data_IF_266009889292
#
_entry.id   IF_266009889292
#
_cell.length_a   1.000
_cell.length_b   1.000
_cell.length_c   1.000
_cell.angle_alpha   90.00
_cell.angle_beta   90.00
_cell.angle_gamma   90.00
#
_symmetry.space_group_name_H-M   'P 1'
#
loop_
_entity.id
_entity.type
_entity.pdbx_description
1 polymer ?
#
# COMPACT_ATOMS: atom_id res chain seq x y z
N UNK A 1 92.00 -205.68 -26.98
CA UNK A 1 92.74 -205.92 -25.83
C UNK A 1 91.73 -206.56 -24.79
N UNK A 2 91.72 -207.84 -24.07
CA UNK A 2 92.33 -207.89 -22.86
C UNK A 2 91.50 -207.70 -21.74
N UNK A 3 90.78 -208.00 -20.87
CA UNK A 3 90.76 -209.27 -20.38
C UNK A 3 91.56 -210.48 -19.41
N UNK A 4 91.36 -210.53 -18.60
CA UNK A 4 92.03 -211.02 -17.61
C UNK A 4 91.24 -210.17 -16.24
N UNK A 5 91.32 -210.39 -15.08
CA UNK A 5 90.53 -211.58 -14.03
C UNK A 5 89.80 -210.77 -12.96
N UNK A 6 89.00 -210.96 -12.32
CA UNK A 6 87.97 -212.68 -12.20
C UNK A 6 88.63 -213.34 -11.02
N UNK A 7 87.67 -214.07 -10.60
CA UNK A 7 87.93 -215.65 -9.23
C UNK A 7 88.20 -215.20 -8.16
N UNK A 8 87.61 -214.79 -6.86
CA UNK A 8 87.70 -215.41 -5.90
C UNK A 8 86.33 -214.75 -4.63
N UNK A 9 85.48 -215.44 -4.44
CA UNK A 9 85.34 -216.58 -4.17
C UNK A 9 85.49 -216.90 -2.64
N UNK A 10 84.56 -217.30 -1.40
CA UNK A 10 84.15 -217.86 -0.24
C UNK A 10 85.29 -218.80 -0.21
N UNK A 11 85.91 -218.71 1.15
CA UNK A 11 85.81 -219.84 2.48
C UNK A 11 86.61 -219.18 3.34
N UNK A 12 86.28 -220.46 4.92
CA UNK A 12 86.62 -219.86 6.56
C UNK A 12 85.84 -218.71 6.79
N UNK A 13 84.88 -218.82 8.01
CA UNK A 13 85.15 -220.57 9.16
C UNK A 13 86.48 -220.69 9.18
N UNK A 14 86.95 -221.05 10.52
CA UNK A 14 85.99 -220.16 12.22
C UNK A 14 87.18 -220.56 12.96
N UNK A 15 86.52 -220.08 14.07
CA UNK A 15 87.58 -219.57 15.49
C UNK A 15 87.49 -218.34 15.95
N UNK A 16 87.04 -217.79 16.80
CA UNK A 16 86.65 -217.60 17.75
C UNK A 16 86.36 -217.14 19.00
N UNK A 17 84.84 -216.39 19.43
CA UNK A 17 84.14 -215.94 20.27
C UNK A 17 84.04 -214.98 20.82
N UNK A 18 83.14 -214.41 21.82
CA UNK A 18 82.73 -213.31 22.38
C UNK A 18 82.77 -211.65 21.78
N UNK A 19 82.22 -210.87 22.35
CA UNK A 19 80.91 -211.15 23.45
C UNK A 19 80.13 -209.63 22.73
N UNK A 20 78.79 -209.57 22.90
CA UNK A 20 78.21 -208.63 22.71
C UNK A 20 77.20 -207.25 23.86
N UNK A 21 78.31 -206.24 23.98
CA UNK A 21 77.84 -205.44 25.25
C UNK A 21 78.75 -204.01 24.72
N UNK A 22 78.86 -203.79 23.59
CA UNK A 22 80.37 -202.42 23.29
C UNK A 22 79.43 -201.69 22.04
N UNK A 23 77.94 -201.72 21.81
CA UNK A 23 77.74 -201.07 20.70
C UNK A 23 77.33 -199.60 20.74
N UNK A 24 76.14 -199.70 21.78
CA UNK A 24 75.35 -198.31 21.82
C UNK A 24 76.09 -197.22 22.27
N UNK A 25 77.97 -197.41 23.03
CA UNK A 25 78.80 -196.18 23.36
C UNK A 25 78.89 -195.60 22.76
N UNK A 26 79.71 -196.47 21.58
CA UNK A 26 80.38 -195.81 20.17
C UNK A 26 79.24 -194.89 19.67
N UNK A 27 78.40 -195.27 19.14
CA UNK A 27 77.19 -194.44 18.11
C UNK A 27 76.81 -193.04 18.84
N UNK A 28 77.00 -192.99 20.23
CA UNK A 28 76.86 -191.72 21.23
C UNK A 28 78.54 -190.81 21.14
N UNK A 29 79.34 -191.71 21.41
CA UNK A 29 80.25 -190.74 21.27
C UNK A 29 80.86 -190.27 19.82
N UNK A 30 81.12 -190.51 18.34
CA UNK A 30 80.25 -190.23 17.19
C UNK A 30 79.58 -188.83 17.37
N UNK A 31 78.63 -189.36 17.95
CA UNK A 31 77.60 -188.08 16.98
C UNK A 31 78.24 -186.81 17.84
N UNK A 32 78.62 -186.96 19.32
CA UNK A 32 79.15 -186.02 20.00
C UNK A 32 80.77 -185.05 19.45
N UNK A 33 81.10 -185.75 18.98
CA UNK A 33 82.63 -185.41 17.98
C UNK A 33 81.77 -184.48 17.00
N UNK A 34 81.19 -185.00 16.23
CA UNK A 34 80.53 -184.48 14.71
C UNK A 34 80.12 -183.12 15.00
N UNK A 35 78.97 -182.94 16.28
CA UNK A 35 78.62 -181.64 16.57
C UNK A 35 79.34 -180.51 16.87
N UNK A 36 80.95 -181.05 17.50
CA UNK A 36 81.95 -180.20 18.03
C UNK A 36 82.78 -179.98 16.94
N UNK A 37 82.59 -180.30 15.39
CA UNK A 37 83.40 -180.76 14.69
C UNK A 37 82.92 -179.61 13.35
N UNK A 38 81.61 -179.87 13.87
CA UNK A 38 80.53 -178.60 12.97
C UNK A 38 80.72 -177.08 13.49
N UNK A 39 80.28 -176.93 14.92
CA UNK A 39 80.73 -175.50 15.61
C UNK A 39 81.82 -175.04 15.28
N UNK A 40 83.01 -176.23 15.48
CA UNK A 40 84.21 -175.50 15.57
C UNK A 40 84.60 -174.88 13.71
N UNK A 41 84.08 -175.14 12.99
CA UNK A 41 84.54 -175.02 11.33
C UNK A 41 83.69 -173.72 11.20
N UNK A 42 82.25 -173.84 11.45
CA UNK A 42 81.71 -172.63 11.81
C UNK A 42 82.48 -171.32 12.68
N UNK A 43 82.48 -171.68 13.57
CA UNK A 43 83.71 -170.62 14.31
C UNK A 43 84.77 -170.37 13.41
N UNK A 44 85.75 -171.10 13.07
CA UNK A 44 86.77 -170.96 11.91
C UNK A 44 86.64 -170.08 11.22
N UNK A 45 85.64 -170.37 10.39
CA UNK A 45 84.86 -169.75 9.32
C UNK A 45 84.37 -168.52 9.26
N UNK A 46 83.70 -168.46 10.41
CA UNK A 46 83.16 -166.77 10.75
C UNK A 46 84.35 -165.97 11.30
N UNK A 47 85.26 -166.66 11.43
CA UNK A 47 86.53 -166.11 12.26
C UNK A 47 87.51 -165.77 10.67
N UNK A 48 87.29 -166.46 9.84
CA UNK A 48 88.02 -166.40 8.63
C UNK A 48 87.30 -165.02 8.19
N UNK A 49 85.74 -164.82 7.80
CA UNK A 49 85.29 -164.10 7.16
C UNK A 49 85.39 -162.40 8.10
N UNK A 50 85.76 -162.56 9.30
CA UNK A 50 86.23 -161.41 10.21
C UNK A 50 87.37 -160.72 10.26
N UNK A 51 88.52 -161.57 9.43
CA UNK A 51 89.59 -161.73 9.25
C UNK A 51 89.81 -161.41 8.07
N UNK A 52 89.28 -161.83 7.17
CA UNK A 52 89.02 -161.46 5.55
C UNK A 52 88.40 -159.95 5.65
N UNK A 53 87.61 -159.32 6.24
CA UNK A 53 87.21 -158.05 6.52
C UNK A 53 88.17 -157.03 7.19
N UNK A 54 88.89 -157.72 7.89
CA UNK A 54 90.04 -156.60 8.60
C UNK A 54 91.75 -157.04 7.76
N UNK A 55 91.82 -157.85 6.90
CA UNK A 55 93.03 -158.17 6.22
C UNK A 55 93.16 -157.85 4.95
N UNK A 56 91.94 -157.80 4.80
CA UNK A 56 91.82 -156.94 2.88
C UNK A 56 91.36 -155.95 2.70
N UNK A 57 92.24 -155.18 2.34
CA UNK A 57 92.14 -154.01 2.01
C UNK A 57 90.51 -153.14 1.30
N UNK A 58 90.55 -154.06 0.02
CA UNK A 58 89.19 -153.63 -0.72
C UNK A 58 87.93 -153.82 -0.01
N UNK A 59 87.97 -154.56 1.02
CA UNK A 59 86.38 -154.59 2.02
C UNK A 59 86.53 -153.13 3.08
N UNK A 60 87.67 -152.57 2.96
CA UNK A 60 88.03 -151.43 4.18
C UNK A 60 87.74 -150.36 2.97
N UNK A 61 88.10 -150.28 1.55
CA UNK A 61 87.72 -149.17 0.83
C UNK A 61 86.10 -148.88 0.34
N UNK A 62 85.55 -150.51 0.20
CA UNK A 62 84.39 -150.54 -0.28
C UNK A 62 83.48 -150.10 0.77
N UNK A 63 83.67 -150.65 2.16
CA UNK A 63 82.95 -149.72 3.21
C UNK A 63 83.38 -148.61 3.91
N UNK A 64 84.16 -147.63 3.32
CA UNK A 64 84.63 -146.12 3.43
C UNK A 64 83.66 -145.49 1.98
N UNK A 65 83.74 -146.14 1.11
CA UNK A 65 82.98 -145.61 -0.33
C UNK A 65 81.51 -145.88 -0.22
N UNK A 66 81.01 -146.77 1.26
CA UNK A 66 79.45 -146.83 1.42
C UNK A 66 79.04 -145.96 2.39
N UNK A 67 80.08 -145.24 3.12
CA UNK A 67 79.98 -144.49 4.25
C UNK A 67 79.98 -142.95 3.80
N UNK A 68 80.44 -143.17 2.74
CA UNK A 68 81.08 -141.75 2.17
C UNK A 68 79.65 -141.48 0.83
N UNK A 69 79.05 -141.94 0.55
CA UNK A 69 78.00 -142.42 -0.62
C UNK A 69 76.58 -141.78 0.19
N UNK A 70 76.26 -142.79 1.61
CA UNK A 70 75.50 -141.82 2.41
C UNK A 70 75.64 -140.91 2.84
N UNK A 71 76.92 -140.58 3.28
CA UNK A 71 76.94 -138.83 3.88
C UNK A 71 76.51 -137.85 2.68
N UNK A 72 76.57 -138.45 1.40
CA UNK A 72 76.72 -137.70 0.37
C UNK A 72 75.07 -137.24 -0.05
N UNK A 73 74.48 -138.52 0.14
CA UNK A 73 73.01 -138.40 0.25
C UNK A 73 71.99 -137.87 1.35
N UNK A 74 72.66 -137.37 2.39
CA UNK A 74 72.37 -136.69 3.58
C UNK A 74 72.68 -135.07 3.33
N UNK A 75 73.79 -135.33 2.10
CA UNK A 75 74.03 -133.57 2.29
C UNK A 75 73.13 -133.17 0.75
N UNK A 76 72.77 -133.90 0.08
CA UNK A 76 72.13 -133.44 -0.84
C UNK A 76 70.80 -133.74 -0.64
N UNK A 77 69.61 -134.09 0.16
CA UNK A 77 68.30 -134.32 1.09
C UNK A 77 68.24 -132.33 1.73
N UNK A 78 69.62 -132.43 2.58
CA UNK A 78 69.41 -131.20 3.27
C UNK A 78 69.60 -129.91 2.53
N UNK A 79 70.12 -130.27 0.97
CA UNK A 79 70.36 -129.05 0.18
C UNK A 79 68.51 -128.76 -0.27
N UNK A 80 68.41 -129.94 -0.72
CA UNK A 80 67.36 -129.75 -1.68
C UNK A 80 65.70 -129.31 -0.35
N UNK A 81 65.98 -129.50 0.67
CA UNK A 81 64.97 -128.52 1.62
C UNK A 81 65.42 -127.36 2.28
N UNK A 82 66.59 -127.00 1.72
CA UNK A 82 67.03 -126.01 2.49
C UNK A 82 66.79 -124.46 1.16
N UNK A 83 67.02 -125.57 -0.52
CA UNK A 83 66.58 -125.02 -0.96
C UNK A 83 65.17 -124.35 -1.48
N UNK A 84 63.69 -125.73 -1.13
CA UNK A 84 62.39 -125.45 -0.96
C UNK A 84 61.89 -124.37 0.18
N UNK A 85 62.70 -124.21 1.49
CA UNK A 85 62.11 -123.52 2.42
C UNK A 85 62.79 -121.85 2.13
N UNK A 86 63.87 -121.48 1.07
CA UNK A 86 64.22 -120.22 0.57
C UNK A 86 63.48 -120.07 -0.58
N UNK A 87 62.30 -120.97 -1.23
CA UNK A 87 61.33 -120.91 -2.74
C UNK A 87 60.43 -120.22 -1.85
N UNK A 88 60.42 -120.63 -0.26
CA UNK A 88 58.63 -120.41 0.09
C UNK A 88 58.32 -119.29 0.54
N UNK A 89 59.57 -119.01 1.53
CA UNK A 89 59.32 -117.75 2.30
C UNK A 89 59.74 -116.36 1.16
N UNK A 90 60.53 -116.16 0.11
CA UNK A 90 60.91 -115.75 -1.22
C UNK A 90 59.34 -115.57 -1.49
N UNK A 91 58.35 -116.17 -1.82
CA UNK A 91 56.76 -116.35 -2.38
C UNK A 91 55.64 -115.68 -1.11
N UNK A 92 56.24 -115.71 -0.05
CA UNK A 92 55.57 -115.09 0.77
C UNK A 92 55.93 -113.66 1.05
N UNK A 93 56.78 -113.12 1.56
CA UNK A 93 57.65 -111.89 1.00
C UNK A 93 57.08 -111.14 -0.19
N UNK A 94 57.09 -111.62 -1.17
CA UNK A 94 56.51 -110.98 -2.34
C UNK A 94 55.44 -110.82 -2.79
N UNK A 95 54.41 -111.81 -1.81
CA UNK A 95 52.91 -111.51 -1.93
C UNK A 95 52.56 -110.40 -0.50
N UNK A 96 53.27 -110.51 0.43
CA UNK A 96 53.24 -109.60 1.18
C UNK A 96 53.14 -107.32 1.08
N UNK A 97 54.56 -107.90 -0.13
CA UNK A 97 55.19 -106.67 -0.43
C UNK A 97 53.93 -105.81 -1.44
N UNK A 98 53.69 -107.00 -2.22
CA UNK A 98 52.36 -106.87 -3.22
C UNK A 98 51.58 -106.16 -2.60
N UNK A 99 50.62 -107.28 -1.63
CA UNK A 99 49.65 -106.71 -1.21
C UNK A 99 49.19 -105.66 -0.12
N UNK A 100 50.75 -104.63 0.60
CA UNK A 100 51.27 -103.93 0.90
C UNK A 100 51.14 -102.49 -0.23
N UNK A 101 51.80 -102.89 -1.25
CA UNK A 101 51.27 -101.80 -2.50
C UNK A 101 50.33 -101.24 -2.97
N UNK A 102 49.41 -102.42 -2.90
CA UNK A 102 48.27 -102.07 -3.56
C UNK A 102 47.30 -101.45 -2.60
N UNK A 103 47.27 -101.99 -0.97
CA UNK A 103 46.70 -101.04 -0.46
C UNK A 103 46.89 -100.05 -0.51
N UNK A 104 48.14 -99.31 -0.67
CA UNK A 104 49.04 -97.57 -0.63
C UNK A 104 48.50 -97.12 -1.58
N UNK A 105 48.71 -97.91 -2.93
CA UNK A 105 47.71 -97.60 -4.25
C UNK A 105 46.34 -97.62 -4.29
N UNK A 106 45.66 -98.06 -3.11
CA UNK A 106 44.09 -97.48 -2.93
C UNK A 106 43.92 -96.81 -2.12
N UNK A 107 44.48 -96.24 -1.25
CA UNK A 107 45.10 -95.27 -0.27
C UNK A 107 45.23 -93.97 -0.91
N UNK A 108 46.00 -93.94 -1.60
CA UNK A 108 46.49 -92.36 -2.63
C UNK A 108 45.25 -92.61 -3.73
N UNK A 109 45.04 -93.57 -4.31
CA UNK A 109 43.70 -93.53 -5.53
C UNK A 109 42.39 -92.62 -4.15
N UNK A 110 41.36 -93.15 -2.90
CA UNK A 110 41.02 -92.48 -2.53
C UNK A 110 41.25 -90.83 -2.21
N UNK A 111 42.82 -90.68 -1.90
CA UNK A 111 43.22 -89.39 -1.34
C UNK A 111 43.07 -88.21 -2.69
N UNK A 112 43.35 -88.83 -3.84
CA UNK A 112 43.12 -88.35 -4.90
C UNK A 112 41.79 -88.37 -5.28
N UNK A 113 40.69 -88.82 -5.16
CA UNK A 113 39.17 -88.59 -5.41
C UNK A 113 38.57 -88.07 -4.59
N UNK A 114 38.73 -88.07 -3.54
CA UNK A 114 38.37 -86.64 -1.86
C UNK A 114 39.34 -85.68 -2.33
N UNK A 115 40.24 -85.43 -3.00
CA UNK A 115 41.03 -83.88 -3.53
C UNK A 115 40.02 -83.47 -4.97
N UNK A 116 39.76 -84.46 -5.73
CA UNK A 116 39.03 -83.91 -6.50
C UNK A 116 37.45 -83.77 -6.24
N UNK A 117 36.91 -84.41 -5.95
CA UNK A 117 35.56 -84.04 -4.91
C UNK A 117 35.33 -82.38 -4.27
N UNK A 118 36.42 -82.69 -3.52
CA UNK A 118 36.94 -81.05 -2.63
C UNK A 118 36.63 -79.99 -3.80
N UNK A 119 37.53 -80.28 -4.63
CA UNK A 119 37.62 -79.49 -5.80
C UNK A 119 36.71 -79.04 -6.94
N UNK A 120 35.79 -79.87 -6.80
CA UNK A 120 34.27 -80.04 -7.75
C UNK A 120 33.55 -79.22 -6.57
N UNK A 121 33.01 -79.16 -5.74
CA UNK A 121 32.48 -79.03 -4.16
C UNK A 121 33.07 -77.38 -4.32
N UNK A 122 33.94 -77.06 -4.81
CA UNK A 122 34.80 -75.75 -4.72
C UNK A 122 34.42 -75.09 -5.55
N UNK A 123 34.61 -75.59 -7.08
CA UNK A 123 33.87 -75.08 -8.32
C UNK A 123 32.32 -74.75 -8.16
N UNK A 124 31.52 -75.74 -7.83
CA UNK A 124 30.28 -75.80 -7.53
C UNK A 124 29.92 -74.42 -6.96
N UNK A 125 30.65 -74.07 -5.95
CA UNK A 125 29.68 -72.89 -4.73
C UNK A 125 30.27 -71.87 -5.31
N UNK A 126 32.02 -72.20 -5.91
CA UNK A 126 32.23 -70.69 -6.68
C UNK A 126 31.17 -70.18 -8.13
N UNK A 127 30.56 -71.09 -8.73
CA UNK A 127 29.16 -71.25 -10.13
C UNK A 127 28.05 -70.80 -9.29
N UNK A 128 27.79 -71.40 -8.18
CA UNK A 128 26.34 -70.80 -7.48
C UNK A 128 27.05 -68.89 -6.98
N UNK A 129 27.85 -68.90 -6.65
CA UNK A 129 28.22 -67.36 -5.95
C UNK A 129 28.18 -66.55 -7.16
N UNK A 130 29.10 -66.74 -8.28
CA UNK A 130 28.83 -66.02 -9.76
C UNK A 130 27.42 -65.94 -10.18
N UNK A 131 26.30 -66.86 -9.75
CA UNK A 131 25.33 -66.84 -10.24
C UNK A 131 24.76 -66.34 -9.56
N UNK A 132 24.49 -66.14 -7.84
CA UNK A 132 24.04 -65.26 -7.23
C UNK A 132 24.33 -63.47 -7.39
N UNK A 133 25.81 -63.70 -7.61
CA UNK A 133 26.08 -62.12 -7.79
C UNK A 133 25.48 -61.48 -9.12
N UNK A 134 25.38 -62.73 -9.98
CA UNK A 134 24.55 -62.06 -11.82
C UNK A 134 23.14 -61.90 -11.32
N UNK A 135 22.54 -62.65 -11.07
CA UNK A 135 21.05 -62.36 -10.24
C UNK A 135 21.09 -61.07 -9.23
N UNK A 136 22.07 -61.03 -8.37
CA UNK A 136 21.96 -60.00 -7.65
C UNK A 136 21.82 -58.54 -8.61
N UNK A 137 23.06 -58.04 -9.16
CA UNK A 137 22.92 -57.39 -10.14
C UNK A 137 22.16 -57.09 -11.25
N UNK A 138 21.22 -58.18 -11.59
CA UNK A 138 20.19 -57.79 -12.76
C UNK A 138 18.53 -57.45 -11.56
N UNK A 139 18.62 -57.44 -10.36
CA UNK A 139 17.93 -57.23 -9.77
C UNK A 139 17.90 -55.56 -9.35
N UNK A 140 19.32 -55.23 -8.81
CA UNK A 140 19.98 -53.61 -8.83
C UNK A 140 19.62 -52.93 -10.27
N UNK A 141 19.46 -53.66 -11.32
CA UNK A 141 19.80 -52.96 -12.44
C UNK A 141 17.84 -52.54 -12.68
N UNK A 142 17.29 -53.58 -12.29
CA UNK A 142 15.87 -53.69 -12.47
C UNK A 142 15.46 -52.42 -11.63
N UNK A 143 15.67 -52.33 -10.38
CA UNK A 143 15.37 -51.42 -9.33
C UNK A 143 15.40 -50.14 -9.83
N UNK A 144 16.99 -49.98 -10.04
CA UNK A 144 17.40 -48.63 -10.67
C UNK A 144 16.54 -48.02 -11.85
N UNK A 145 16.07 -48.87 -13.22
CA UNK A 145 15.41 -48.92 -14.08
C UNK A 145 13.90 -48.33 -13.87
N UNK A 146 13.82 -48.79 -12.81
CA UNK A 146 11.95 -48.48 -12.26
C UNK A 146 12.21 -47.45 -11.30
N UNK A 147 13.35 -46.84 -10.41
CA UNK A 147 13.79 -46.04 -9.75
C UNK A 147 13.37 -44.61 -10.62
N UNK A 148 13.97 -44.82 -12.22
CA UNK A 148 14.29 -43.99 -13.10
C UNK A 148 13.29 -43.54 -13.36
N UNK A 149 12.01 -44.86 -13.89
CA UNK A 149 10.88 -44.73 -14.63
C UNK A 149 9.92 -43.53 -13.56
N UNK A 150 9.50 -43.89 -12.52
CA UNK A 150 9.22 -43.45 -11.27
C UNK A 150 9.61 -41.95 -11.69
N UNK A 151 10.79 -41.92 -11.21
CA UNK A 151 11.74 -40.08 -11.08
C UNK A 151 11.11 -39.48 -12.59
N UNK A 152 11.18 -40.14 -13.75
CA UNK A 152 10.69 -39.43 -14.67
C UNK A 152 9.06 -39.00 -14.58
N UNK A 153 8.16 -39.71 -14.61
CA UNK A 153 6.79 -40.05 -14.42
C UNK A 153 6.33 -38.47 -13.41
N UNK A 154 7.02 -38.35 -12.33
CA UNK A 154 7.06 -37.70 -11.13
C UNK A 154 7.22 -36.38 -11.79
N UNK A 155 8.29 -36.18 -12.39
CA UNK A 155 9.26 -35.25 -13.11
C UNK A 155 7.82 -34.60 -14.17
N UNK A 156 7.32 -35.30 -14.80
CA UNK A 156 6.58 -35.24 -15.83
C UNK A 156 4.77 -34.36 -15.33
N UNK A 157 4.53 -35.37 -14.14
CA UNK A 157 3.55 -34.76 -13.13
C UNK A 157 3.83 -33.46 -12.41
N UNK A 158 4.93 -32.94 -12.01
CA UNK A 158 5.50 -31.38 -11.99
C UNK A 158 5.12 -30.91 -12.79
N UNK A 159 5.64 -30.99 -13.70
CA UNK A 159 5.81 -29.91 -15.28
C UNK A 159 4.03 -30.05 -15.76
N UNK A 160 3.24 -30.78 -15.41
CA UNK A 160 1.69 -30.79 -15.98
C UNK A 160 1.22 -29.66 -14.76
N UNK A 161 1.34 -30.01 -13.64
CA UNK A 161 0.65 -29.12 -12.21
C UNK A 161 1.40 -27.40 -12.33
N UNK A 162 2.58 -27.43 -12.99
CA UNK A 162 3.40 -26.28 -12.74
C UNK A 162 2.69 -25.70 -13.90
N UNK A 163 2.19 -26.18 -15.30
CA UNK A 163 1.75 -25.44 -16.68
C UNK A 163 0.56 -25.51 -16.49
N UNK A 164 -0.78 -26.19 -15.59
CA UNK A 164 -2.02 -26.10 -14.98
C UNK A 164 -2.19 -24.76 -13.89
N UNK A 165 -0.67 -24.28 -13.09
CA UNK A 165 -0.83 -23.23 -12.01
C UNK A 165 -0.70 -22.15 -12.90
N UNK A 166 0.41 -21.92 -14.01
CA UNK A 166 0.30 -21.31 -14.62
C UNK A 166 -1.00 -20.66 -15.80
N UNK A 167 -1.49 -21.71 -16.73
CA UNK A 167 -2.59 -21.41 -17.02
C UNK A 167 -4.02 -20.39 -16.06
N UNK A 168 -4.15 -21.36 -14.77
CA UNK A 168 -4.33 -20.54 -13.64
C UNK A 168 -4.29 -19.30 -13.59
N UNK A 169 -3.49 -18.94 -12.91
CA UNK A 169 -3.21 -17.62 -12.87
C UNK A 169 -3.50 -16.93 -13.95
N UNK A 170 -2.72 -17.18 -15.42
CA UNK A 170 -2.96 -16.12 -16.51
C UNK A 170 -4.87 -16.23 -16.51
N UNK A 171 -5.73 -17.42 -16.19
CA UNK A 171 -7.20 -17.16 -16.16
C UNK A 171 -7.62 -16.33 -14.83
N UNK A 172 -7.22 -16.04 -14.13
CA UNK A 172 -7.32 -15.01 -12.45
C UNK A 172 -7.07 -13.39 -12.86
N UNK A 173 -5.45 -13.49 -13.97
CA UNK A 173 -5.24 -11.98 -14.30
C UNK A 173 -5.86 -11.69 -15.21
N UNK A 174 -6.47 -12.23 -16.29
CA UNK A 174 -7.20 -12.07 -16.73
C UNK A 174 -9.12 -11.63 -16.71
N UNK A 175 -9.68 -12.87 -15.52
CA UNK A 175 -10.80 -12.10 -14.81
C UNK A 175 -10.66 -10.77 -14.35
N UNK A 176 -9.11 -10.41 -13.06
CA UNK A 176 -9.12 -9.38 -12.92
C UNK A 176 -9.40 -7.88 -13.45
N UNK A 177 -8.79 -8.25 -14.79
CA UNK A 177 -8.59 -7.46 -16.12
C UNK A 177 -9.96 -7.00 -16.30
N UNK A 178 -10.97 -7.91 -16.40
CA UNK A 178 -12.14 -7.61 -17.14
C UNK A 178 -13.30 -7.06 -16.26
N UNK A 179 -13.25 -7.81 -14.87
CA UNK A 179 -13.69 -6.53 -13.40
C UNK A 179 -13.84 -5.68 -13.28
N UNK A 180 -12.22 -5.39 -13.42
CA UNK A 180 -11.72 -3.94 -13.58
C UNK A 180 -12.43 -2.96 -14.57
N UNK A 181 -12.17 -3.44 -15.76
CA UNK A 181 -12.99 -3.03 -16.70
C UNK A 181 -14.20 -2.73 -16.64
N UNK A 182 -15.30 -3.31 -16.30
CA UNK A 182 -16.43 -3.53 -15.71
C UNK A 182 -16.70 -2.23 -14.84
N UNK A 183 -15.82 -2.44 -13.71
CA UNK A 183 -16.54 -1.50 -12.41
C UNK A 183 -15.66 -0.02 -13.17
N UNK A 184 -14.57 0.00 -14.07
CA UNK A 184 -14.56 1.49 -14.77
C UNK A 184 -15.45 1.71 -15.88
N UNK A 185 -16.16 0.96 -16.25
CA UNK A 185 -17.74 1.25 -17.02
C UNK A 185 -18.92 2.17 -16.28
N UNK A 186 -19.01 0.85 -14.99
CA UNK A 186 -19.90 1.57 -14.12
C UNK A 186 -19.83 2.70 -13.21
N UNK A 187 -18.44 2.59 -12.93
CA UNK A 187 -18.30 4.21 -12.15
C UNK A 187 -18.46 5.03 -13.43
N UNK A 188 -18.00 5.00 -14.59
CA UNK A 188 -18.43 6.25 -15.68
C UNK A 188 -19.82 6.47 -15.68
N UNK A 189 -20.36 5.44 -16.35
CA UNK A 189 -21.67 5.11 -16.35
C UNK A 189 -22.55 5.84 -14.89
N UNK A 190 -22.43 5.75 -13.77
CA UNK A 190 -22.64 6.75 -12.61
C UNK A 190 -22.12 7.81 -12.38
N UNK A 191 -21.25 8.74 -13.14
CA UNK A 191 -20.60 9.83 -13.06
C UNK A 191 -21.42 10.73 -14.77
N UNK A 192 -21.71 9.98 -15.16
CA UNK A 192 -22.52 10.54 -16.21
C UNK A 192 -24.47 10.25 -15.67
N UNK A 193 -24.59 9.75 -14.91
CA UNK A 193 -26.20 10.04 -14.55
C UNK A 193 -26.18 10.73 -13.48
N UNK A 194 -25.24 10.85 -12.46
CA UNK A 194 -24.93 12.13 -11.60
C UNK A 194 -24.89 13.28 -12.37
N UNK A 195 -24.21 13.28 -12.97
CA UNK A 195 -24.31 14.75 -14.50
C UNK A 195 -25.53 15.02 -14.91
N UNK A 196 -26.08 14.02 -15.49
CA UNK A 196 -27.52 13.90 -15.87
C UNK A 196 -28.80 14.54 -14.73
N UNK A 197 -28.28 14.09 -13.57
CA UNK A 197 -29.65 14.35 -12.56
C UNK A 197 -28.94 15.97 -12.28
N UNK A 198 -27.39 16.29 -11.78
CA UNK A 198 -27.49 17.44 -11.38
C UNK A 198 -28.00 18.60 -12.09
N UNK A 199 -27.79 18.61 -14.01
CA UNK A 199 -27.93 19.18 -15.14
C UNK A 199 -29.38 19.09 -14.65
N UNK A 200 -30.22 18.21 -14.95
CA UNK A 200 -31.75 18.45 -14.41
C UNK A 200 -32.32 19.20 -13.28
N UNK A 201 -31.70 19.15 -12.34
CA UNK A 201 -31.72 19.97 -11.49
C UNK A 201 -31.55 21.46 -11.71
N UNK A 202 -30.33 21.43 -12.18
CA UNK A 202 -30.08 22.86 -12.12
C UNK A 202 -31.25 23.79 -13.56
N UNK A 203 -31.45 22.80 -14.63
CA UNK A 203 -32.45 23.11 -15.47
C UNK A 203 -33.92 23.36 -14.68
N UNK A 204 -34.49 22.88 -13.66
CA UNK A 204 -35.51 23.13 -12.99
C UNK A 204 -34.99 24.49 -11.81
N UNK A 205 -34.34 24.41 -11.34
CA UNK A 205 -33.74 26.07 -10.81
C UNK A 205 -33.99 27.17 -11.51
N UNK A 206 -33.20 27.02 -12.85
CA UNK A 206 -33.50 28.30 -14.20
C UNK A 206 -34.95 28.53 -14.25
N UNK A 207 -35.53 27.39 -14.79
CA UNK A 207 -36.90 27.50 -14.79
C UNK A 207 -37.81 28.34 -13.49
N UNK A 208 -37.34 28.23 -12.43
CA UNK A 208 -37.85 28.51 -11.43
C UNK A 208 -37.43 30.27 -11.07
N UNK A 209 -36.08 30.16 -11.42
CA UNK A 209 -35.43 31.76 -11.28
C UNK A 209 -36.30 32.49 -12.85
N UNK A 210 -36.19 32.01 -14.03
CA UNK A 210 -37.03 32.76 -14.92
C UNK A 210 -38.91 33.23 -14.28
N UNK A 211 -39.18 32.37 -13.80
CA UNK A 211 -40.53 32.64 -12.95
C UNK A 211 -41.03 33.16 -12.09
N UNK A 212 -39.40 33.55 -11.08
CA UNK A 212 -39.43 34.58 -10.03
C UNK A 212 -39.04 35.82 -10.64
N UNK A 213 -38.22 36.18 -12.21
CA UNK A 213 -38.17 37.01 -12.35
C UNK A 213 -38.85 38.08 -13.53
N UNK A 214 -39.49 36.80 -13.99
CA UNK A 214 -41.16 37.41 -14.79
C UNK A 214 -42.21 38.24 -14.23
N UNK A 215 -42.60 37.67 -12.45
CA UNK A 215 -43.24 38.24 -11.80
C UNK A 215 -42.68 39.19 -10.92
N UNK A 216 -41.24 39.40 -10.84
CA UNK A 216 -40.65 41.01 -10.72
C UNK A 216 -40.84 42.05 -11.98
N UNK A 217 -40.86 41.60 -13.05
CA UNK A 217 -41.19 42.59 -14.53
C UNK A 217 -42.68 42.96 -14.33
N UNK A 218 -43.59 42.16 -13.52
CA UNK A 218 -45.17 42.23 -13.54
C UNK A 218 -45.75 43.13 -12.29
N UNK A 219 -44.50 43.08 -11.16
CA UNK A 219 -44.43 43.65 -10.08
C UNK A 219 -43.97 45.20 -10.29
N UNK A 220 -43.25 44.97 -11.19
CA UNK A 220 -42.68 46.90 -11.46
C UNK A 220 -43.33 46.90 -12.48
N UNK A 221 -44.15 46.58 -13.68
CA UNK A 221 -45.15 47.30 -14.18
C UNK A 221 -46.64 47.98 -13.56
N UNK A 222 -47.28 46.60 -12.56
CA UNK A 222 -48.03 47.56 -11.67
C UNK A 222 -47.49 48.76 -10.92
N UNK A 223 -46.30 48.47 -10.48
CA UNK A 223 -45.53 49.70 -9.66
C UNK A 223 -45.81 50.85 -10.72
N UNK A 224 -45.22 50.94 -11.73
CA UNK A 224 -45.45 52.19 -12.54
C UNK A 224 -46.56 52.40 -13.20
N UNK A 225 -47.79 51.80 -13.37
CA UNK A 225 -48.79 52.27 -13.48
C UNK A 225 -49.73 52.70 -12.16
N UNK A 226 -49.16 52.60 -11.04
CA UNK A 226 -49.70 53.53 -9.73
C UNK A 226 -49.18 54.43 -9.72
N UNK A 227 -47.27 54.64 -10.48
CA UNK A 227 -47.02 56.03 -10.31
C UNK A 227 -48.04 56.49 -11.53
N UNK A 228 -48.11 56.49 -12.55
CA UNK A 228 -48.85 57.15 -13.48
C UNK A 228 -50.72 57.48 -12.84
N UNK A 229 -50.97 56.42 -12.21
CA UNK A 229 -52.12 56.67 -11.80
C UNK A 229 -52.21 57.86 -10.22
N UNK A 230 -50.83 58.27 -9.81
CA UNK A 230 -51.07 59.08 -8.84
C UNK A 230 -50.15 60.16 -9.62
N UNK A 231 -49.55 60.30 -10.32
CA UNK A 231 -49.16 61.51 -11.16
C UNK A 231 -50.72 62.59 -11.66
N UNK A 232 -51.56 61.16 -12.42
CA UNK A 232 -52.83 61.95 -12.44
C UNK A 232 -53.56 62.65 -11.64
N UNK A 233 -53.86 61.77 -10.78
CA UNK A 233 -54.40 62.32 -9.19
C UNK A 233 -54.14 63.41 -8.85
N UNK A 234 -52.72 63.97 -9.00
CA UNK A 234 -52.00 64.68 -8.39
C UNK A 234 -52.06 65.94 -9.44
N UNK A 235 -52.02 65.89 -10.59
CA UNK A 235 -52.30 67.02 -11.97
C UNK A 235 -53.94 67.38 -11.49
N UNK A 236 -54.64 66.53 -11.45
CA UNK A 236 -56.21 67.22 -11.26
C UNK A 236 -56.22 67.75 -9.68
N UNK A 237 -55.91 67.19 -8.76
CA UNK A 237 -55.77 68.42 -7.54
C UNK A 237 -54.97 69.47 -7.97
N UNK A 238 -54.13 69.44 -8.58
CA UNK A 238 -53.45 70.99 -8.58
C UNK A 238 -54.38 71.89 -9.85
N UNK A 239 -55.11 71.40 -10.64
CA UNK A 239 -55.47 72.06 -11.31
C UNK A 239 -57.05 72.63 -10.66
N UNK A 240 -58.02 71.78 -9.37
CA UNK A 240 -58.99 71.92 -8.70
C UNK A 240 -58.28 73.19 -7.97
N UNK A 241 -57.18 73.19 -7.22
CA UNK A 241 -56.59 74.19 -6.07
C UNK A 241 -55.98 75.50 -6.97
N UNK A 242 -55.93 74.96 -8.26
CA UNK A 242 -55.48 76.66 -8.90
C UNK A 242 -57.07 77.11 -9.48
N UNK A 243 -58.22 76.75 -9.63
CA UNK A 243 -59.50 77.14 -9.71
C UNK A 243 -59.99 77.40 -8.33
N UNK A 244 -59.48 77.14 -7.57
CA UNK A 244 -60.04 77.67 -6.39
C UNK A 244 -59.17 78.68 -5.99
N UNK A 245 -58.24 78.98 -6.13
CA UNK A 245 -56.94 80.19 -5.81
C UNK A 245 -58.11 81.35 -6.99
N UNK A 246 -57.94 81.00 -8.43
CA UNK A 246 -58.85 81.58 -9.11
C UNK A 246 -60.29 82.48 -8.90
N UNK A 247 -60.92 81.07 -8.26
CA UNK A 247 -62.25 82.16 -8.04
C UNK A 247 -62.28 82.51 -6.41
N UNK A 248 -61.14 82.45 -5.78
CA UNK A 248 -60.85 83.50 -4.00
C UNK A 248 -60.23 84.66 -4.61
N UNK A 249 -59.11 85.18 -5.26
CA UNK A 249 -58.63 86.21 -6.03
C UNK A 249 -59.87 86.50 -7.01
N UNK A 250 -61.03 86.49 -7.97
CA UNK A 250 -61.71 87.33 -8.19
C UNK A 250 -63.09 87.58 -7.02
N UNK A 251 -63.07 86.84 -5.52
CA UNK A 251 -64.37 87.65 -4.85
C UNK A 251 -63.54 88.45 -4.05
N UNK A 252 -62.16 88.03 -3.59
CA UNK A 252 -61.17 88.99 -3.26
C UNK A 252 -61.01 90.81 -3.76
N UNK A 253 -61.30 90.28 -4.85
CA UNK A 253 -61.25 91.75 -6.11
C UNK A 253 -62.25 92.42 -5.82
N UNK A 254 -63.33 91.27 -6.37
CA UNK A 254 -65.10 92.10 -6.26
C UNK A 254 -65.32 92.72 -5.02
N UNK A 255 -64.42 91.99 -3.59
CA UNK A 255 -65.00 92.76 -2.62
C UNK A 255 -64.09 94.61 -2.41
N UNK A 256 -62.61 93.96 -3.14
CA UNK A 256 -62.36 95.56 -3.12
C UNK A 256 -62.75 96.52 -3.72
N UNK A 257 -62.93 96.32 -5.26
CA UNK A 257 -64.16 97.10 -5.42
C UNK A 257 -65.62 97.57 -5.12
N UNK A 258 -66.15 97.09 -4.80
CA UNK A 258 -66.88 97.47 -4.00
C UNK A 258 -66.69 98.22 -2.51
N UNK A 259 -65.58 97.83 -1.73
CA UNK A 259 -65.48 98.81 -0.97
C UNK A 259 -64.50 100.30 -1.39
N UNK A 260 -64.27 100.12 -2.84
CA UNK A 260 -63.87 101.48 -3.59
C UNK A 260 -64.91 102.26 -3.43
N UNK A 261 -66.02 101.35 -4.14
CA UNK A 261 -67.26 102.39 -4.89
C UNK A 261 -67.84 102.76 -3.37
N UNK A 262 -67.76 102.42 -2.25
CA UNK A 262 -68.50 102.61 -1.09
C UNK A 262 -67.83 103.58 -0.65
N UNK A 263 -66.24 103.75 -0.47
CA UNK A 263 -65.35 104.72 -0.28
C UNK A 263 -65.73 106.10 -1.50
N UNK A 264 -65.81 105.83 -2.41
CA UNK A 264 -66.26 106.98 -3.39
C UNK A 264 -67.42 107.67 -3.04
N UNK A 265 -68.89 106.73 -3.63
CA UNK A 265 -69.97 106.87 -2.50
C UNK A 265 -69.68 107.99 -1.34
N UNK A 266 -69.15 107.72 -0.31
CA UNK A 266 -69.08 108.47 0.85
C UNK A 266 -68.28 109.39 0.80
N UNK A 267 -67.47 109.55 -0.05
CA UNK A 267 -66.61 110.83 -0.46
C UNK A 267 -67.65 111.90 -0.91
N UNK A 268 -68.26 111.62 -1.78
CA UNK A 268 -69.46 112.30 -2.87
C UNK A 268 -70.47 112.79 -1.39
N UNK A 269 -71.17 111.99 -0.78
CA UNK A 269 -71.86 112.54 -0.16
C UNK A 269 -71.32 113.54 1.02
N UNK A 270 -70.26 113.40 1.40
CA UNK A 270 -69.17 114.45 1.79
C UNK A 270 -68.93 115.93 1.09
N UNK A 271 -68.65 115.78 -0.03
CA UNK A 271 -68.70 116.50 -0.76
C UNK A 271 -69.77 117.31 -1.15
N UNK A 272 -70.64 116.58 -1.59
CA UNK A 272 -72.29 116.97 -1.49
C UNK A 272 -73.18 117.80 -0.51
N UNK A 273 -72.59 117.37 0.79
CA UNK A 273 -72.78 118.18 2.53
C UNK A 273 -71.66 119.37 2.73
N UNK A 274 -70.53 119.25 1.99
CA UNK A 274 -69.95 120.75 2.17
C UNK A 274 -70.00 121.81 1.07
N UNK A 275 -70.74 121.55 -0.22
CA UNK A 275 -71.36 122.56 -1.28
C UNK A 275 -72.64 122.82 -0.56
N UNK A 276 -73.25 121.79 0.13
CA UNK A 276 -74.96 122.60 0.73
C UNK A 276 -74.36 123.76 1.72
N UNK A 277 -73.63 123.19 2.72
CA UNK A 277 -73.13 124.04 3.78
C UNK A 277 -72.43 125.34 3.40
N UNK A 278 -71.61 124.89 2.38
CA UNK A 278 -70.79 126.64 1.76
C UNK A 278 -72.10 127.85 1.08
N UNK A 279 -73.38 126.84 0.03
CA UNK A 279 -74.53 127.46 -0.35
C UNK A 279 -75.00 128.23 0.82
N UNK A 280 -75.58 127.19 2.11
CA UNK A 280 -76.52 128.12 2.87
C UNK A 280 -75.23 129.28 3.79
N UNK A 281 -73.82 129.10 3.67
CA UNK A 281 -73.05 130.08 3.96
C UNK A 281 -73.00 131.66 3.72
N UNK A 282 -72.89 131.28 2.17
CA UNK A 282 -73.20 131.84 0.48
C UNK A 282 -74.48 133.11 1.21
N UNK A 283 -75.68 132.29 1.27
CA UNK A 283 -76.86 132.83 1.40
C UNK A 283 -77.14 133.35 2.94
N UNK A 284 -76.24 132.91 3.78
CA UNK A 284 -76.35 133.85 5.24
C UNK A 284 -75.73 134.98 5.13
N UNK A 285 -74.12 134.78 4.59
CA UNK A 285 -73.33 135.83 4.19
C UNK A 285 -74.04 136.99 3.18
N UNK A 286 -75.09 136.55 2.67
CA UNK A 286 -75.26 137.50 1.49
C UNK A 286 -76.63 138.43 2.43
N UNK A 287 -77.21 137.47 3.14
CA UNK A 287 -78.45 138.22 3.68
C UNK A 287 -77.95 138.93 4.87
N UNK A 288 -76.84 138.62 5.25
CA UNK A 288 -76.32 139.77 6.20
C UNK A 288 -75.62 141.13 5.64
N UNK A 289 -74.91 140.66 4.49
CA UNK A 289 -74.53 141.86 3.53
C UNK A 289 -75.50 142.74 2.87
N UNK A 290 -76.53 141.85 2.63
CA UNK A 290 -77.87 142.57 2.29
C UNK A 290 -78.89 143.25 3.64
N UNK A 291 -78.85 142.89 4.77
CA UNK A 291 -79.17 144.07 5.96
C UNK A 291 -77.94 144.71 6.26
N UNK A 292 -77.10 144.89 6.25
CA UNK A 292 -75.53 146.18 6.11
C UNK A 292 -75.45 146.71 5.03
N UNK A 293 -76.10 146.22 3.99
CA UNK A 293 -76.85 147.40 3.07
C UNK A 293 -77.81 148.07 3.39
N UNK A 294 -79.04 147.60 3.95
CA UNK A 294 -80.00 148.44 4.49
C UNK A 294 -79.63 149.16 6.21
N UNK A 295 -78.73 148.75 6.56
CA UNK A 295 -78.11 149.58 7.71
C UNK A 295 -76.85 150.88 7.35
N UNK A 296 -76.38 150.57 6.20
CA UNK A 296 -75.61 151.62 5.78
C UNK A 296 -76.27 152.62 4.84
N UNK A 297 -77.76 152.56 4.07
CA UNK A 297 -78.15 153.25 3.55
C UNK A 297 -79.13 154.29 4.96
N UNK A 298 -79.78 153.26 6.01
CA UNK A 298 -80.33 153.67 7.51
C UNK A 298 -78.79 154.24 7.97
N UNK A 299 -78.05 154.11 7.85
CA UNK A 299 -76.43 154.85 7.99
C UNK A 299 -76.41 156.25 7.35
N UNK A 300 -76.36 155.97 5.78
CA UNK A 300 -76.22 156.74 5.16
C UNK A 300 -77.39 158.05 5.15
N UNK A 301 -78.55 157.99 5.34
CA UNK A 301 -79.99 158.65 5.58
C UNK A 301 -79.70 159.43 6.70
N UNK A 302 -79.11 158.61 8.08
CA UNK A 302 -78.80 159.48 9.24
C UNK A 302 -77.34 160.00 9.00
N UNK A 303 -76.65 159.38 8.34
CA UNK A 303 -74.77 160.75 7.83
C UNK A 303 -75.40 161.31 6.93
N UNK A 304 -76.58 161.45 6.38
CA UNK A 304 -77.19 162.68 5.13
C UNK A 304 -77.89 163.38 6.48
N UNK A 305 -78.99 163.34 7.11
CA UNK A 305 -78.40 164.24 8.40
C UNK A 305 -78.15 164.56 9.77
N UNK A 306 -76.85 163.70 9.64
CA UNK A 306 -75.33 163.79 10.54
C UNK A 306 -74.58 164.41 9.67
N UNK A 307 -74.25 164.85 7.88
CA UNK A 307 -73.16 165.08 7.54
C UNK A 307 -74.40 166.82 7.15
N UNK A 308 -75.47 166.76 7.11
CA UNK A 308 -76.52 168.12 6.68
C UNK A 308 -75.56 168.89 8.50
N UNK A 309 -74.73 168.33 9.33
CA UNK A 309 -74.45 168.73 10.39
C UNK A 309 -72.87 168.86 10.34
N UNK A 310 -72.41 167.80 10.30
CA UNK A 310 -70.81 167.48 10.35
C UNK A 310 -70.35 168.29 8.78
N UNK A 311 -70.81 168.76 7.86
CA UNK A 311 -70.65 169.98 6.99
C UNK A 311 -70.25 170.98 7.66
N UNK A 312 -70.29 171.42 8.96
CA UNK A 312 -69.96 172.27 9.70
C UNK A 312 -68.65 171.97 10.55
N UNK A 313 -68.16 171.05 10.69
CA UNK A 313 -66.66 170.56 10.98
C UNK A 313 -65.94 169.31 10.28
N UNK A 314 -65.14 169.45 10.23
CA UNK A 314 -63.94 169.39 9.11
C UNK A 314 -62.99 168.53 9.31
N UNK A 315 -62.40 167.66 8.67
CA UNK A 315 -60.80 167.64 8.62
C UNK A 315 -60.47 166.80 9.97
N UNK A 316 -59.37 165.70 10.13
CA UNK A 316 -58.66 165.00 9.48
C UNK A 316 -57.76 163.87 10.62
N UNK A 317 -57.04 163.07 10.03
CA UNK A 317 -56.18 162.47 8.90
C UNK A 317 -55.93 161.11 9.62
N UNK A 318 -54.98 160.34 8.76
CA UNK A 318 -54.03 159.23 8.95
C UNK A 318 -52.71 158.87 8.58
N UNK A 319 -52.06 158.29 8.83
CA UNK A 319 -52.24 156.61 9.13
C UNK A 319 -51.07 156.57 10.31
N UNK A 320 -49.99 155.58 10.39
CA UNK A 320 -49.15 154.31 9.83
C UNK A 320 -48.52 153.87 11.00
N UNK A 321 -47.71 152.90 10.78
CA UNK A 321 -46.73 152.18 11.19
C UNK A 321 -45.49 151.05 10.56
N UNK A 322 -44.36 151.23 10.33
CA UNK A 322 -43.62 149.99 9.79
C UNK A 322 -42.69 149.87 10.51
N UNK A 323 -42.04 148.58 10.48
CA UNK A 323 -40.99 148.03 11.43
C UNK A 323 -40.87 146.28 11.61
N UNK A 324 -41.35 145.68 10.87
CA UNK A 324 -41.21 143.99 11.61
C UNK A 324 -40.72 143.12 10.49
N UNK A 325 -39.63 143.71 9.37
CA UNK A 325 -38.77 142.59 9.09
C UNK A 325 -37.45 142.49 9.14
N UNK A 326 -36.89 142.99 10.01
CA UNK A 326 -35.41 142.81 10.76
C UNK A 326 -35.14 141.44 11.40
N UNK A 327 -36.34 141.56 12.11
CA UNK A 327 -36.12 139.85 13.12
C UNK A 327 -36.17 138.77 12.55
N UNK A 328 -36.95 138.52 11.19
CA UNK A 328 -37.21 137.55 10.76
C UNK A 328 -36.12 136.66 10.36
N UNK A 329 -35.08 137.77 9.78
CA UNK A 329 -33.98 136.92 9.12
C UNK A 329 -32.70 136.54 9.73
N UNK A 330 -32.55 136.56 11.14
CA UNK A 330 -31.92 136.17 12.16
C UNK A 330 -31.95 134.87 12.90
N UNK A 331 -33.67 134.66 12.71
CA UNK A 331 -33.70 133.49 13.24
C UNK A 331 -33.47 132.01 11.83
N UNK A 332 -34.00 132.72 10.98
CA UNK A 332 -33.61 131.40 10.01
C UNK A 332 -32.45 131.21 9.51
N UNK A 333 -31.45 131.58 9.83
CA UNK A 333 -29.92 131.60 9.78
C UNK A 333 -29.73 130.82 11.25
N UNK A 334 -29.63 130.80 12.50
CA UNK A 334 -29.58 129.79 13.39
C UNK A 334 -30.15 128.28 12.74
N UNK A 335 -31.49 128.21 12.48
CA UNK A 335 -32.17 126.93 12.39
C UNK A 335 -31.75 126.18 11.21
N UNK A 336 -30.57 126.78 10.49
CA UNK A 336 -29.80 125.98 9.23
C UNK A 336 -28.70 125.50 9.54
N UNK A 337 -28.27 125.92 10.87
CA UNK A 337 -26.47 125.25 11.32
C UNK A 337 -27.19 124.62 12.32
N UNK A 338 -27.74 124.17 12.95
CA UNK A 338 -28.58 123.34 13.82
C UNK A 338 -28.68 122.05 13.30
N UNK A 339 -29.60 122.13 12.25
CA UNK A 339 -30.10 120.91 11.20
C UNK A 339 -28.83 120.41 10.46
N UNK A 340 -27.64 121.33 10.10
CA UNK A 340 -26.69 120.81 9.56
C UNK A 340 -25.75 120.12 10.14
N UNK A 341 -25.56 120.21 11.63
CA UNK A 341 -24.84 119.62 12.39
C UNK A 341 -25.48 118.21 12.97
N UNK A 342 -26.75 118.59 12.84
CA UNK A 342 -27.52 117.01 13.22
C UNK A 342 -27.26 115.98 11.50
N UNK A 343 -27.45 116.79 10.65
CA UNK A 343 -27.41 115.42 9.19
C UNK A 343 -26.15 114.99 9.48
N UNK A 344 -24.36 115.38 10.14
CA UNK A 344 -23.59 115.29 10.26
C UNK A 344 -23.13 114.32 11.46
N UNK A 345 -24.03 114.64 12.52
CA UNK A 345 -23.85 113.14 13.69
C UNK A 345 -24.66 111.83 13.04
N UNK A 346 -25.92 112.30 12.09
CA UNK A 346 -26.40 111.25 11.56
C UNK A 346 -25.97 110.64 10.53
N UNK A 347 -24.83 110.84 9.54
CA UNK A 347 -24.02 110.44 8.97
C UNK A 347 -22.66 109.32 9.99
N UNK A 348 -22.36 109.69 10.70
CA UNK A 348 -21.03 109.28 11.85
C UNK A 348 -21.68 108.10 12.42
N UNK A 349 -22.74 107.89 12.79
CA UNK A 349 -23.76 107.17 13.43
C UNK A 349 -24.23 105.93 12.54
N UNK A 350 -24.33 106.35 11.34
CA UNK A 350 -25.13 105.38 9.87
C UNK A 350 -23.39 104.61 9.66
N UNK A 351 -22.33 105.76 9.51
CA UNK A 351 -20.91 104.72 9.30
C UNK A 351 -20.51 103.73 10.23
N UNK A 352 -20.63 104.34 11.63
CA UNK A 352 -20.44 103.29 12.33
C UNK A 352 -21.07 101.78 12.78
N UNK A 353 -22.66 102.32 12.49
CA UNK A 353 -23.24 100.76 12.49
C UNK A 353 -22.69 99.92 11.25
N UNK A 354 -22.69 100.88 10.29
CA UNK A 354 -21.86 99.36 9.15
C UNK A 354 -20.71 98.97 9.46
N UNK A 355 -19.47 100.22 10.17
CA UNK A 355 -18.44 99.22 10.71
C UNK A 355 -18.30 98.32 11.68
N UNK A 356 -19.31 98.16 12.52
CA UNK A 356 -20.30 97.22 13.62
C UNK A 356 -20.71 96.19 13.27
N UNK A 357 -21.30 96.53 11.99
CA UNK A 357 -22.36 95.14 11.36
C UNK A 357 -21.33 94.52 10.28
N UNK A 358 -20.41 95.08 9.63
CA UNK A 358 -19.58 94.31 8.92
C UNK A 358 -18.23 93.73 10.44
N UNK A 359 -17.76 94.19 11.07
CA UNK A 359 -17.13 93.62 12.20
C UNK A 359 -17.79 92.34 12.39
N UNK A 360 -18.93 92.24 12.67
CA UNK A 360 -19.87 91.20 13.23
C UNK A 360 -19.83 89.99 12.29
N UNK A 361 -20.14 90.59 11.26
CA UNK A 361 -20.21 89.11 10.27
C UNK A 361 -19.10 88.70 9.61
N UNK A 362 -17.44 88.96 9.95
CA UNK A 362 -16.50 88.94 9.66
C UNK A 362 -16.21 87.83 11.06
N UNK A 363 -16.38 88.10 12.05
CA UNK A 363 -16.28 87.47 13.41
C UNK A 363 -16.99 86.16 13.16
N UNK A 364 -18.71 86.47 12.37
CA UNK A 364 -19.64 85.21 12.11
C UNK A 364 -18.64 84.55 11.04
N UNK A 365 -18.42 84.84 10.29
CA UNK A 365 -17.42 84.37 9.39
C UNK A 365 -15.89 83.29 9.78
N UNK A 366 -15.45 83.88 10.63
CA UNK A 366 -14.44 83.27 11.30
C UNK A 366 -14.76 82.01 12.38
N UNK A 367 -15.32 82.42 12.39
CA UNK A 367 -16.14 81.42 14.23
C UNK A 367 -17.02 79.83 13.30
N UNK A 368 -17.35 80.49 12.29
CA UNK A 368 -18.26 79.18 11.19
C UNK A 368 -16.80 78.39 10.51
N UNK A 369 -15.78 79.22 10.26
CA UNK A 369 -14.21 78.71 9.49
C UNK A 369 -13.91 78.12 10.47
N UNK A 370 -13.57 78.03 11.60
CA UNK A 370 -12.98 77.21 13.21
C UNK A 370 -13.85 75.85 13.21
N UNK A 371 -15.12 76.21 13.46
CA UNK A 371 -16.12 75.29 13.65
C UNK A 371 -16.04 74.48 12.57
N UNK A 372 -16.12 74.91 11.13
CA UNK A 372 -15.90 74.09 10.10
C UNK A 372 -14.45 72.89 9.60
N UNK A 373 -13.74 73.65 10.12
CA UNK A 373 -12.47 72.99 10.26
C UNK A 373 -12.08 71.78 11.70
N UNK A 374 -12.25 72.26 12.68
CA UNK A 374 -12.88 71.03 13.78
C UNK A 374 -13.45 69.82 13.34
N UNK A 375 -14.97 70.43 12.41
CA UNK A 375 -15.69 68.94 12.07
C UNK A 375 -14.86 68.68 11.35
N UNK A 376 -14.28 68.82 10.57
CA UNK A 376 -13.39 67.91 9.47
C UNK A 376 -12.62 67.28 10.15
N UNK A 377 -11.40 67.70 11.13
CA UNK A 377 -10.43 67.13 11.76
C UNK A 377 -10.97 66.27 12.56
N UNK A 378 -12.02 65.95 12.75
CA UNK A 378 -13.14 64.93 13.46
C UNK A 378 -13.12 63.99 12.23
N UNK A 379 -13.90 64.26 11.44
CA UNK A 379 -14.29 63.38 10.30
C UNK A 379 -12.88 62.66 10.25
N UNK A 380 -11.64 62.97 10.05
CA UNK A 380 -10.13 62.86 9.34
C UNK A 380 -10.05 61.99 10.26
N UNK A 381 -10.37 62.11 11.92
CA UNK A 381 -9.38 61.44 12.73
C UNK A 381 -10.35 59.72 12.79
N UNK A 382 -11.90 60.19 12.42
CA UNK A 382 -13.08 58.83 12.77
C UNK A 382 -12.71 58.06 11.51
N UNK A 383 -12.44 58.50 10.48
CA UNK A 383 -12.11 57.75 8.64
C UNK A 383 -10.33 57.37 9.14
N UNK A 384 -9.48 57.67 9.49
CA UNK A 384 -8.44 57.06 10.08
C UNK A 384 -8.61 55.93 10.93
N UNK A 385 -9.78 56.07 11.83
CA UNK A 385 -9.80 54.89 12.82
C UNK A 385 -10.89 53.97 12.21
N UNK A 386 -11.66 53.89 11.30
CA UNK A 386 -12.06 53.14 10.48
C UNK A 386 -11.13 52.01 9.73
N UNK A 387 -10.25 53.04 8.88
CA UNK A 387 -9.42 52.14 8.41
C UNK A 387 -8.08 51.42 8.93
N UNK A 388 -8.06 52.00 10.29
CA UNK A 388 -7.39 50.97 10.88
C UNK A 388 -7.38 49.81 11.64
N UNK A 389 -8.85 49.88 11.92
CA UNK A 389 -9.81 48.44 12.33
C UNK A 389 -9.84 47.63 11.42
N UNK A 390 -9.40 47.48 9.92
CA UNK A 390 -9.76 46.88 9.13
C UNK A 390 -8.10 46.49 8.57
N UNK A 391 -7.69 45.29 8.45
CA UNK A 391 -6.48 44.52 8.08
C UNK A 391 -5.67 45.20 6.76
N UNK A 392 -4.61 45.52 6.98
CA UNK A 392 -3.72 46.30 5.53
C UNK A 392 -4.11 44.84 4.48
N UNK A 393 -4.16 43.73 4.66
CA UNK A 393 -4.21 42.87 3.53
C UNK A 393 -5.71 43.03 2.65
N UNK A 394 -7.12 43.62 3.23
CA UNK A 394 -8.31 44.10 3.08
C UNK A 394 -7.94 45.16 2.23
N UNK A 395 -7.15 46.05 2.69
CA UNK A 395 -7.48 47.70 2.48
C UNK A 395 -6.54 47.88 0.70
N UNK A 396 -6.15 46.81 0.45
CA UNK A 396 -5.58 46.80 -1.17
C UNK A 396 -6.45 46.03 -2.05
N UNK A 397 -7.67 45.80 -1.64
CA UNK A 397 -9.08 45.47 -2.63
C UNK A 397 -9.96 46.60 -2.50
N UNK A 398 -9.95 47.97 -1.93
CA UNK A 398 -10.58 48.99 -1.92
C UNK A 398 -10.15 49.89 -3.20
N UNK A 399 -11.27 50.57 -4.24
CA UNK A 399 -10.83 51.49 -5.19
C UNK A 399 -9.95 52.63 -4.65
N UNK A 400 -9.09 52.70 -6.13
CA UNK A 400 -7.73 53.28 -6.14
C UNK A 400 -8.09 54.72 -5.85
N UNK A 401 -9.41 55.45 -4.91
CA UNK A 401 -9.37 56.66 -4.71
C UNK A 401 -9.88 56.66 -3.41
N UNK A 402 -10.61 55.66 -2.87
CA UNK A 402 -10.75 55.11 -1.20
C UNK A 402 -9.87 55.71 -0.61
N UNK A 403 -8.60 55.51 -0.72
CA UNK A 403 -7.05 55.89 0.29
C UNK A 403 -6.39 57.30 -0.76
N UNK A 404 -6.77 58.00 0.50
CA UNK A 404 -5.39 59.14 -0.25
C UNK A 404 -4.25 58.81 -0.34
N UNK A 405 -3.04 59.60 -0.24
CA UNK A 405 -1.41 59.22 -0.59
C UNK A 405 -1.18 59.28 0.44
N UNK A 406 -1.82 60.09 1.72
CA UNK A 406 -1.57 60.28 3.27
C UNK A 406 -1.72 58.93 3.63
N UNK A 407 -3.01 58.40 3.46
CA UNK A 407 -3.63 57.27 4.33
C UNK A 407 -2.27 56.10 3.65
N UNK A 408 -1.81 55.63 2.40
CA UNK A 408 -0.99 54.68 1.88
C UNK A 408 -0.13 54.92 2.59
N UNK A 409 0.74 55.97 2.81
CA UNK A 409 2.35 56.35 3.24
C UNK A 409 2.30 56.05 4.74
N UNK A 410 1.02 55.81 5.77
CA UNK A 410 0.67 55.59 6.62
C UNK A 410 0.43 53.47 7.06
N UNK A 411 -0.82 53.43 5.89
CA UNK A 411 -1.19 51.83 5.94
C UNK A 411 -0.37 51.01 5.43
N UNK A 412 0.58 51.62 4.38
CA UNK A 412 0.99 50.45 3.48
C UNK A 412 2.56 50.61 3.09
N UNK A 413 2.67 50.96 4.35
CA UNK A 413 4.74 51.04 4.65
C UNK A 413 5.19 49.90 5.23
N UNK A 414 4.86 48.99 5.01
CA UNK A 414 5.64 47.71 5.67
C UNK A 414 6.17 46.74 4.49
N UNK A 415 5.71 46.88 3.40
CA UNK A 415 5.96 45.48 2.72
C UNK A 415 7.23 45.91 1.89
N UNK A 416 7.45 47.59 1.44
CA UNK A 416 9.02 47.13 1.32
C UNK A 416 10.03 47.48 1.44
N UNK A 417 9.61 46.34 2.83
CA UNK A 417 11.37 45.72 3.37
C UNK A 417 11.17 44.87 3.57
N UNK A 418 10.10 43.85 3.27
CA UNK A 418 9.99 42.73 3.20
C UNK A 418 9.95 41.67 2.00
N UNK A 419 9.57 42.30 0.56
CA UNK A 419 10.04 41.96 -0.36
C UNK A 419 11.32 42.16 -1.41
N UNK A 420 12.14 42.56 -0.95
CA UNK A 420 13.27 42.83 -1.26
C UNK A 420 14.86 41.85 -1.03
N UNK A 421 14.27 40.60 -1.10
CA UNK A 421 14.73 38.88 -0.83
C UNK A 421 14.88 38.29 -1.94
N UNK A 422 15.49 37.89 -3.13
CA UNK A 422 14.95 36.94 -4.02
C UNK A 422 16.18 37.64 -5.20
N UNK A 423 17.28 36.97 -5.10
CA UNK A 423 18.09 37.00 -6.43
C UNK A 423 17.59 35.60 -6.98
N UNK A 424 18.01 35.76 -8.46
CA UNK A 424 19.26 35.85 -8.98
C UNK A 424 20.38 35.01 -8.96
#
# INVERSE_FOLDING_TARGET
MMQHDLEKVNRSLELSKENPMTRDFIEKEAMTQEMKAIKHAEFVEKKRRQQLRRDCEELRDLAEQLRLAAISKELAENLEERNRQRQMSVKVEAREMAEERCLMEAKEREKEAALKEEQRRLRESLAEQMEEHRRRRQQEHAQVMNDRELSLLRQKQIQEEDRAQQLEAERKKLQKRQDMLQSIKENQEHREWQRAQNNYELGDLVKKQTEIDRRKRELEEERQEMQRKKQEISIRLGQQVLEMENKKRQRDNLLLDLLEAEYTAKSDERFRQQMQQEQMSRRRTREELDRYRQEVELRKMAQMQLKRAEMATRQQEAPDMSNQDTEKQLEDYRRRRDHGATLLAMIEDNQRKRAEATAESVQYFDAKAKADAEQQERIKQERVAMLGQVPTSVLRYLPKHVLTSTDREHFCREEQQAMGGGDS
#
